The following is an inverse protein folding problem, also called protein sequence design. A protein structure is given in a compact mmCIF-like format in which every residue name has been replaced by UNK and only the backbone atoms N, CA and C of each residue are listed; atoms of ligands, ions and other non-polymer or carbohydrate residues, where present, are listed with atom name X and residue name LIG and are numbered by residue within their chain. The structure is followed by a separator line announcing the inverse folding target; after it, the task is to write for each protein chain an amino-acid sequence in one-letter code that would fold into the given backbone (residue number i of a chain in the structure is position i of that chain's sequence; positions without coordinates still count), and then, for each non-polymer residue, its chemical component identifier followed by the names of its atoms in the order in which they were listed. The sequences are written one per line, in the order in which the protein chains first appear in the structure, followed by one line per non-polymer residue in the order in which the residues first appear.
data_IF_728862643411
#
_entry.id   IF_728862643411
#
_cell.length_a   1.000
_cell.length_b   1.000
_cell.length_c   1.000
_cell.angle_alpha   90.00
_cell.angle_beta   90.00
_cell.angle_gamma   90.00
#
_symmetry.space_group_name_H-M   'P 1'
#
loop_
_entity.id
_entity.type
_entity.pdbx_description
1 polymer ?
#
# COMPACT_ATOMS: atom_id res chain seq x y z
N UNK A 1 -1.32 13.73 -19.84
CA UNK A 1 -2.30 12.95 -18.68
C UNK A 1 -2.29 13.41 -17.39
N UNK A 2 -3.09 13.32 -16.70
CA UNK A 2 -2.81 13.79 -14.83
C UNK A 2 -2.64 12.14 -14.65
N UNK A 3 -1.39 12.14 -13.64
CA UNK A 3 -1.37 10.91 -12.72
C UNK A 3 -1.70 11.40 -11.06
N UNK A 4 -2.25 10.59 -10.81
CA UNK A 4 -2.10 10.54 -9.10
C UNK A 4 -1.05 9.49 -8.52
N UNK A 5 -0.05 10.12 -7.67
CA UNK A 5 0.74 9.33 -7.04
C UNK A 5 0.10 9.16 -5.78
N UNK A 6 0.73 7.89 -4.90
CA UNK A 6 0.32 7.41 -3.35
C UNK A 6 0.93 8.11 -2.44
N UNK A 7 1.74 7.90 -1.68
CA UNK A 7 2.66 8.29 -0.61
C UNK A 7 2.48 7.32 0.77
N UNK A 8 3.35 6.57 0.98
CA UNK A 8 3.10 5.63 1.78
C UNK A 8 4.68 5.44 2.13
N UNK A 9 4.42 5.23 3.84
CA UNK A 9 6.02 4.44 4.80
C UNK A 9 5.83 2.89 4.40
N UNK A 10 6.66 1.99 4.13
CA UNK A 10 7.36 0.82 4.10
C UNK A 10 8.18 0.53 5.12
N UNK A 11 7.80 -0.36 5.80
CA UNK A 11 8.50 -1.04 7.01
C UNK A 11 8.86 -3.02 6.80
N UNK A 12 9.92 -2.92 7.27
CA UNK A 12 9.95 -4.65 7.29
C UNK A 12 9.58 -5.08 8.86
N UNK A 13 8.47 -5.74 8.97
CA UNK A 13 8.36 -6.50 9.79
C UNK A 13 8.30 -7.86 10.37
N UNK A 14 9.46 -8.04 11.62
CA UNK A 14 9.39 -9.44 11.70
C UNK A 14 8.01 -10.25 12.30
N UNK A 15 7.88 -11.52 11.66
CA UNK A 15 6.74 -12.22 11.95
C UNK A 15 7.24 -13.51 13.11
N UNK A 16 6.72 -13.34 14.06
CA UNK A 16 7.38 -13.96 15.43
C UNK A 16 7.88 -14.63 15.50
N UNK A 17 9.52 -14.30 16.28
CA UNK A 17 10.01 -15.37 17.51
C UNK A 17 10.84 -14.47 18.47
N UNK A 18 10.55 -14.91 19.39
CA UNK A 18 10.72 -14.42 20.88
C UNK A 18 12.79 -14.31 20.88
N UNK A 19 13.49 -13.46 20.47
CA UNK A 19 14.87 -13.49 21.16
C UNK A 19 16.12 -13.44 19.74
N UNK A 20 15.60 -13.55 19.16
CA UNK A 20 16.71 -12.92 17.86
C UNK A 20 16.90 -11.52 16.84
N UNK A 21 18.55 -11.67 16.81
CA UNK A 21 18.74 -10.71 15.95
C UNK A 21 17.91 -9.66 15.12
N UNK A 22 17.47 -8.27 15.20
CA UNK A 22 17.49 -7.45 14.55
C UNK A 22 17.87 -7.92 12.79
N UNK A 23 17.11 -7.61 11.14
CA UNK A 23 17.68 -7.65 10.17
C UNK A 23 18.22 -6.75 9.58
N UNK A 24 19.62 -7.11 9.07
CA UNK A 24 20.19 -5.41 9.04
C UNK A 24 20.26 -4.97 7.69
N UNK A 25 19.55 -5.45 6.77
CA UNK A 25 19.37 -5.26 5.10
C UNK A 25 18.21 -5.33 4.49
N UNK A 26 16.74 -4.45 5.06
CA UNK A 26 15.66 -4.07 4.33
C UNK A 26 15.50 -3.69 3.03
N UNK A 27 16.67 -2.74 2.33
CA UNK A 27 17.13 -2.95 0.91
C UNK A 27 17.63 -3.75 0.35
N UNK A 28 18.65 -4.36 0.83
CA UNK A 28 19.35 -5.91 0.21
C UNK A 28 18.69 -6.67 -0.07
N UNK A 29 17.80 -7.34 1.02
CA UNK A 29 16.97 -8.18 0.92
C UNK A 29 15.23 -7.76 -0.07
N UNK A 30 14.98 -6.73 -0.16
CA UNK A 30 14.36 -6.32 -1.09
C UNK A 30 14.47 -6.52 -2.56
N UNK A 31 15.54 -6.18 -2.67
CA UNK A 31 16.42 -5.91 -4.08
C UNK A 31 16.66 -7.52 -4.62
N UNK A 32 17.12 -8.10 -3.51
CA UNK A 32 17.63 -9.84 -3.54
C UNK A 32 16.52 -10.24 -4.73
N UNK A 33 14.83 -10.05 -4.09
CA UNK A 33 13.67 -10.62 -3.83
C UNK A 33 13.19 -10.09 -5.29
N UNK A 34 13.36 -9.07 -6.05
CA UNK A 34 12.93 -8.65 -7.10
C UNK A 34 13.91 -9.41 -8.12
N UNK A 35 15.36 -9.15 -8.26
CA UNK A 35 16.80 -9.82 -8.83
C UNK A 35 15.78 -11.22 -9.30
N UNK A 36 15.89 -12.11 -8.03
CA UNK A 36 15.49 -13.44 -7.81
C UNK A 36 13.97 -13.94 -8.63
N UNK A 37 12.91 -12.92 -8.73
CA UNK A 37 11.98 -12.67 -9.79
C UNK A 37 12.41 -12.52 -10.88
N UNK A 38 13.11 -11.79 -11.20
CA UNK A 38 13.45 -11.25 -12.92
C UNK A 38 13.84 -12.50 -13.38
N UNK A 39 14.94 -13.11 -12.72
CA UNK A 39 15.44 -14.27 -13.44
C UNK A 39 14.65 -15.32 -13.93
N UNK A 40 13.42 -15.87 -13.33
CA UNK A 40 12.38 -16.58 -13.11
C UNK A 40 12.16 -16.90 -14.55
N UNK A 41 11.38 -17.56 -15.03
CA UNK A 41 10.80 -17.63 -16.62
C UNK A 41 9.73 -16.78 -16.52
N UNK A 42 8.68 -16.62 -17.49
CA UNK A 42 7.78 -15.91 -17.06
C UNK A 42 6.42 -16.66 -16.41
N UNK A 43 6.28 -17.55 -16.55
CA UNK A 43 5.02 -18.25 -15.91
C UNK A 43 5.81 -18.84 -14.40
N UNK A 44 6.79 -18.53 -13.92
CA UNK A 44 7.09 -18.67 -12.59
C UNK A 44 7.02 -17.38 -12.00
N UNK A 45 6.91 -16.16 -11.86
CA UNK A 45 7.29 -15.41 -11.97
C UNK A 45 5.82 -14.60 -11.59
N UNK A 46 4.89 -15.17 -12.12
CA UNK A 46 3.59 -14.31 -12.12
C UNK A 46 2.87 -15.14 -10.76
N UNK A 47 1.72 -13.85 -10.03
CA UNK A 47 1.37 -14.27 -9.29
C UNK A 47 -0.03 -14.11 -9.55
N UNK A 48 -1.01 -15.29 -9.21
CA UNK A 48 -2.50 -15.20 -9.29
C UNK A 48 -3.32 -14.83 -8.40
N UNK A 49 -3.89 -13.63 -8.56
CA UNK A 49 -4.74 -12.84 -7.42
C UNK A 49 -6.34 -13.81 -7.80
N UNK A 50 -6.54 -14.85 -6.67
CA UNK A 50 -7.58 -15.67 -6.55
C UNK A 50 -8.54 -15.76 -7.35
N UNK A 51 -10.04 -15.56 -6.91
CA UNK A 51 -11.30 -15.28 -7.36
C UNK A 51 -10.94 -14.30 -8.57
N UNK A 52 -10.31 -13.36 -9.02
CA UNK A 52 -10.73 -12.09 -9.61
C UNK A 52 -10.04 -12.60 -11.24
N UNK A 53 -9.48 -13.83 -11.65
CA UNK A 53 -9.02 -14.20 -12.55
C UNK A 53 -8.18 -12.80 -13.19
N UNK A 54 -7.35 -12.73 -11.62
CA UNK A 54 -6.25 -11.26 -12.37
C UNK A 54 -4.86 -11.94 -11.85
N UNK A 55 -4.08 -12.13 -13.06
CA UNK A 55 -2.43 -12.01 -12.64
C UNK A 55 -1.47 -10.70 -12.85
N UNK A 56 -0.37 -10.64 -11.84
CA UNK A 56 0.39 -9.84 -11.71
C UNK A 56 1.70 -10.56 -11.70
N UNK A 57 2.65 -9.65 -12.04
CA UNK A 57 4.45 -9.67 -12.38
C UNK A 57 4.82 -8.57 -12.25
N UNK A 58 6.08 -8.39 -11.58
CA UNK A 58 6.96 -7.47 -12.50
C UNK A 58 7.68 -7.68 -13.64
N UNK A 59 7.06 -6.84 -14.80
CA UNK A 59 7.77 -6.42 -15.89
C UNK A 59 8.97 -6.06 -16.06
N UNK A 60 9.53 -4.69 -15.25
CA UNK A 60 11.09 -4.28 -15.11
C UNK A 60 10.96 -3.94 -14.03
N UNK A 61 12.83 -3.51 -13.96
CA UNK A 61 13.05 -2.63 -12.78
C UNK A 61 14.27 -1.93 -12.51
N UNK A 62 14.76 -0.91 -12.07
CA UNK A 62 16.21 -0.24 -12.01
C UNK A 62 16.19 0.50 -10.40
N UNK A 63 17.65 -0.94 -9.86
CA UNK A 63 18.28 -0.41 -8.67
C UNK A 63 18.95 1.16 -8.94
N UNK A 64 18.64 2.22 -8.23
CA UNK A 64 19.38 3.01 -8.38
C UNK A 64 20.50 2.96 -6.94
N UNK A 65 21.79 2.22 -6.96
CA UNK A 65 21.86 1.85 -5.82
C UNK A 65 23.18 3.33 -4.88
N UNK A 66 23.13 4.01 -5.54
CA UNK A 66 23.92 5.47 -5.21
C UNK A 66 22.55 6.35 -4.24
N UNK A 67 21.43 5.85 -4.82
CA UNK A 67 20.12 6.70 -4.47
C UNK A 67 19.65 6.27 -3.03
N UNK A 68 19.71 4.75 -3.23
CA UNK A 68 19.33 3.60 -2.50
C UNK A 68 17.69 3.83 -2.45
N UNK A 69 17.56 3.62 -4.13
CA UNK A 69 15.73 3.54 -5.08
C UNK A 69 15.73 2.75 -6.05
N UNK A 70 14.66 2.09 -5.33
CA UNK A 70 14.63 0.96 -6.51
C UNK A 70 12.83 1.14 -7.05
N UNK A 71 13.11 1.49 -8.34
CA UNK A 71 11.71 1.92 -9.39
C UNK A 71 11.46 0.59 -9.99
N UNK A 72 10.35 0.31 -9.77
CA UNK A 72 9.44 -0.90 -10.32
C UNK A 72 8.51 -0.93 -11.31
N UNK A 73 7.91 -1.56 -12.12
CA UNK A 73 7.41 -1.65 -13.26
C UNK A 73 6.39 -2.96 -13.12
N UNK A 74 5.42 -2.75 -12.50
CA UNK A 74 4.01 -3.97 -11.92
C UNK A 74 3.19 -4.34 -13.76
N UNK A 75 3.07 -5.06 -14.21
CA UNK A 75 2.00 -5.26 -15.21
C UNK A 75 1.22 -6.46 -14.50
N UNK A 76 -0.63 -6.19 -14.75
CA UNK A 76 -1.62 -7.30 -14.38
C UNK A 76 -2.00 -7.21 -15.67
N UNK A 77 -3.01 -8.38 -15.60
CA UNK A 77 -3.65 -8.92 -16.65
C UNK A 77 -5.10 -9.88 -16.02
N UNK A 78 -6.47 -9.03 -16.54
CA UNK A 78 -7.12 -9.56 -16.01
C UNK A 78 -8.17 -10.22 -17.35
N UNK A 79 -7.87 -11.96 -16.86
CA UNK A 79 -8.16 -13.28 -17.87
C UNK A 79 -10.02 -13.55 -17.84
N UNK A 80 -10.21 -13.83 -18.70
CA UNK A 80 -11.93 -14.76 -19.22
C UNK A 80 -13.00 -13.83 -19.14
N UNK A 81 -12.60 -12.26 -18.94
CA UNK A 81 -13.74 -11.62 -19.71
C UNK A 81 -13.69 -11.30 -21.56
N UNK A 82 -15.28 -11.30 -22.08
CA UNK A 82 -15.02 -11.23 -23.08
C UNK A 82 -15.83 -9.98 -22.87
N UNK A 83 -15.33 -8.61 -23.36
CA UNK A 83 -15.94 -7.34 -23.29
C UNK A 83 -16.19 -7.38 -24.76
N UNK A 84 -17.34 -6.83 -24.81
CA UNK A 84 -17.98 -6.22 -26.23
C UNK A 84 -17.23 -4.99 -26.63
N UNK A 85 -16.99 -4.87 -27.74
CA UNK A 85 -17.22 -3.18 -27.91
C UNK A 85 -17.81 -3.23 -29.04
N UNK A 86 -18.51 -1.93 -28.65
CA UNK A 86 -19.25 -0.97 -29.29
C UNK A 86 -18.61 0.48 -29.61
N UNK A 87 -19.28 0.41 -30.99
CA UNK A 87 -19.00 1.94 -31.45
C UNK A 87 -19.50 3.05 -30.90
N UNK A 88 -19.29 3.87 -30.28
CA UNK A 88 -19.68 5.00 -29.59
C UNK A 88 -20.09 5.96 -30.37
N UNK A 89 -20.37 5.93 -31.55
CA UNK A 89 -21.23 6.70 -32.74
C UNK A 89 -22.43 6.11 -33.42
N UNK A 90 -22.36 4.77 -33.73
CA UNK A 90 -23.02 3.89 -34.53
C UNK A 90 -23.95 3.28 -33.31
N UNK A 91 -23.75 2.76 -31.80
CA UNK A 91 -23.92 2.13 -30.97
C UNK A 91 -24.00 0.44 -31.46
N UNK A 92 -23.22 0.34 -32.79
CA UNK A 92 -23.21 -0.97 -33.31
C UNK A 92 -22.51 -2.07 -32.62
N UNK A 93 -22.22 -3.17 -32.27
CA UNK A 93 -21.37 -4.33 -31.70
C UNK A 93 -19.73 -4.25 -33.09
N UNK A 94 -18.79 -3.76 -32.80
CA UNK A 94 -17.92 -3.85 -33.54
C UNK A 94 -17.30 -5.60 -33.25
N UNK A 95 -17.06 -6.61 -34.77
CA UNK A 95 -16.08 -7.64 -34.62
C UNK A 95 -14.85 -7.47 -34.35
N UNK A 96 -14.75 -7.37 -32.48
CA UNK A 96 -13.40 -7.52 -32.50
C UNK A 96 -12.64 -9.21 -32.81
N UNK A 97 -11.28 -9.32 -32.92
CA UNK A 97 -10.84 -10.40 -33.04
C UNK A 97 -10.90 -11.38 -31.61
N UNK A 98 -11.74 -12.34 -31.47
CA UNK A 98 -11.98 -13.58 -30.44
C UNK A 98 -10.82 -13.22 -29.61
N UNK A 99 -10.89 -12.98 -28.30
CA UNK A 99 -9.88 -13.23 -26.81
C UNK A 99 -9.97 -14.17 -26.91
N UNK A 100 -9.15 -15.17 -26.73
CA UNK A 100 -8.90 -16.39 -26.02
C UNK A 100 -9.07 -16.67 -24.63
N UNK A 101 -9.50 -17.74 -23.78
CA UNK A 101 -10.12 -17.85 -22.75
C UNK A 101 -8.36 -17.49 -21.84
N UNK A 102 -7.19 -17.38 -22.24
CA UNK A 102 -6.54 -17.09 -20.89
C UNK A 102 -5.71 -15.29 -21.85
N UNK A 103 -6.13 -14.67 -22.65
CA UNK A 103 -5.69 -13.51 -23.40
C UNK A 103 -6.85 -12.60 -22.27
N UNK A 104 -5.73 -11.50 -21.49
CA UNK A 104 -6.53 -10.11 -20.55
C UNK A 104 -5.99 -9.12 -20.71
N UNK A 105 -6.71 -7.90 -20.35
CA UNK A 105 -6.32 -6.51 -20.80
C UNK A 105 -5.05 -6.43 -19.81
N UNK A 106 -4.33 -5.60 -20.49
CA UNK A 106 -2.60 -5.35 -19.66
C UNK A 106 -3.16 -4.10 -18.90
N UNK A 107 -2.32 -3.81 -17.98
CA UNK A 107 -2.72 -2.83 -17.11
C UNK A 107 -1.22 -2.41 -16.27
N UNK A 108 -0.65 -0.91 -16.47
CA UNK A 108 0.40 -0.97 -16.02
C UNK A 108 0.83 -0.36 -14.46
N UNK A 109 1.37 -0.44 -13.37
CA UNK A 109 1.86 0.08 -12.28
C UNK A 109 3.02 0.33 -11.89
N UNK A 110 3.34 1.69 -12.03
CA UNK A 110 4.79 2.28 -11.11
C UNK A 110 5.11 2.56 -10.19
N UNK A 111 5.84 2.16 -9.29
CA UNK A 111 6.42 2.18 -8.19
C UNK A 111 7.64 2.55 -7.89
N UNK A 112 7.59 3.49 -7.33
CA UNK A 112 9.38 4.48 -6.77
C UNK A 112 9.34 3.79 -5.15
N UNK A 113 10.15 3.10 -4.45
CA UNK A 113 10.64 2.92 -3.40
C UNK A 113 12.07 3.77 -3.02
N UNK A 114 12.05 4.41 -2.16
CA UNK A 114 12.99 5.14 -1.41
C UNK A 114 13.58 4.50 0.11
N UNK A 115 14.58 3.72 -0.12
CA UNK A 115 15.08 3.09 0.83
C UNK A 115 16.06 4.27 1.85
N UNK A 116 15.80 4.15 3.44
CA UNK A 116 16.55 4.86 3.80
C UNK A 116 18.24 4.65 3.29
N UNK A 117 19.25 5.50 3.85
CA UNK A 117 20.71 5.60 3.96
C UNK A 117 21.08 5.15 4.98
N UNK A 118 20.58 5.20 5.93
CA UNK A 118 21.15 4.53 7.29
C UNK A 118 20.59 3.07 7.09
N UNK A 119 21.98 2.10 7.09
CA UNK A 119 21.80 0.53 6.54
C UNK A 119 21.01 -0.17 7.82
N UNK A 120 21.37 0.37 9.05
CA UNK A 120 20.12 0.21 10.18
C UNK A 120 18.50 0.37 10.13
N UNK A 121 18.11 1.11 9.18
CA UNK A 121 16.82 1.58 9.05
C UNK A 121 16.39 0.58 8.31
N UNK A 122 14.93 0.01 9.31
CA UNK A 122 13.59 -0.71 8.20
C UNK A 122 12.39 -0.22 7.65
N UNK A 123 12.72 0.96 7.48
CA UNK A 123 12.04 2.06 6.68
C UNK A 123 12.35 2.34 5.24
N UNK A 124 11.37 2.93 4.80
CA UNK A 124 11.14 3.52 3.05
C UNK A 124 9.90 4.32 2.62
N UNK A 125 10.46 5.12 2.24
CA UNK A 125 9.26 6.11 1.70
C UNK A 125 8.69 4.68 -0.43
N UNK A 126 7.56 5.20 -0.08
CA UNK A 126 6.97 4.69 -1.70
C UNK A 126 6.49 5.34 -2.29
N UNK A 127 6.56 5.56 -3.47
CA UNK A 127 5.62 6.13 -4.00
C UNK A 127 4.81 5.16 -5.07
N UNK A 128 3.46 5.35 -5.36
CA UNK A 128 2.64 4.42 -6.17
C UNK A 128 1.89 5.06 -7.30
N UNK A 129 1.74 4.51 -8.54
CA UNK A 129 0.64 5.06 -9.50
C UNK A 129 -0.66 4.37 -8.77
N UNK A 130 -1.15 5.46 -9.07
CA UNK A 130 -2.71 5.17 -8.85
C UNK A 130 -3.16 5.26 -9.97
N UNK A 131 -3.67 3.73 -9.86
CA UNK A 131 -4.57 2.95 -11.50
C UNK A 131 -5.86 1.83 -10.76
N UNK A 132 -6.91 2.54 -11.27
CA UNK A 132 -8.05 1.37 -10.84
C UNK A 132 -8.26 0.28 -11.30
N UNK A 133 -7.47 -0.09 -12.38
CA UNK A 133 -7.51 -1.21 -13.24
C UNK A 133 -6.31 -1.62 -12.50
N UNK A 134 -5.03 -0.97 -12.48
CA UNK A 134 -3.51 -1.92 -12.19
C UNK A 134 -3.79 -2.72 -10.83
N UNK A 135 -3.10 -2.52 -10.21
CA UNK A 135 -2.58 -3.58 -9.38
C UNK A 135 -2.34 -2.68 -7.75
N UNK A 136 -2.89 -2.63 -6.86
CA UNK A 136 -3.31 -2.09 -5.42
C UNK A 136 -1.93 -1.89 -4.91
N UNK A 137 -1.04 -1.79 -3.52
CA UNK A 137 0.40 -1.87 -3.37
C UNK A 137 -0.06 -2.83 -2.31
N UNK A 138 -1.46 -3.30 -1.86
CA UNK A 138 -1.80 -4.44 -1.00
C UNK A 138 -1.11 -5.94 -1.45
N UNK A 139 -1.88 -5.81 -2.60
CA UNK A 139 -1.60 -6.83 -3.33
C UNK A 139 0.14 -7.24 -3.81
N UNK A 140 0.93 -6.40 -4.26
CA UNK A 140 2.20 -5.75 -4.53
C UNK A 140 2.90 -6.93 -3.32
N UNK A 141 2.67 -6.10 -2.44
CA UNK A 141 3.43 -7.04 -0.70
C UNK A 141 3.10 -8.15 -0.62
N UNK A 142 1.65 -8.39 -0.63
CA UNK A 142 1.47 -9.99 -0.49
C UNK A 142 2.00 -11.28 -1.51
N UNK A 143 2.54 -10.49 -2.84
CA UNK A 143 2.99 -10.70 -3.76
C UNK A 143 4.95 -11.20 -3.27
N UNK A 144 5.17 -9.90 -3.17
CA UNK A 144 7.14 -9.60 -2.70
C UNK A 144 6.87 -10.36 -1.05
N UNK A 145 6.14 -10.72 -0.26
CA UNK A 145 6.45 -10.98 0.85
C UNK A 145 6.50 -12.52 0.82
N UNK A 146 5.77 -13.42 -0.31
CA UNK A 146 5.59 -14.79 -0.61
C UNK A 146 7.18 -14.76 -0.71
N UNK A 147 8.03 -14.29 -1.86
CA UNK A 147 9.16 -14.58 -2.31
C UNK A 147 10.03 -14.09 -1.36
N UNK A 148 9.89 -13.18 -0.58
CA UNK A 148 10.82 -12.73 0.38
C UNK A 148 11.29 -13.78 1.48
N UNK A 149 9.83 -14.70 2.10
CA UNK A 149 9.81 -15.68 2.71
C UNK A 149 10.35 -17.09 2.14
N UNK A 150 10.53 -17.15 0.72
CA UNK A 150 10.98 -18.12 -0.01
C UNK A 150 12.58 -18.21 -0.24
N UNK A 151 13.28 -16.67 -0.37
CA UNK A 151 14.56 -16.80 0.04
C UNK A 151 14.97 -17.20 1.41
N UNK A 152 14.49 -16.67 2.16
CA UNK A 152 14.94 -16.62 3.65
C UNK A 152 14.81 -18.19 3.90
N UNK A 153 13.85 -19.55 3.54
CA UNK A 153 13.80 -20.10 4.04
C UNK A 153 14.79 -20.84 3.07
N UNK A 154 15.12 -20.86 1.85
CA UNK A 154 16.50 -21.13 1.00
C UNK A 154 17.45 -21.34 1.54
N UNK A 155 17.41 -19.84 2.13
CA UNK A 155 18.88 -19.84 3.16
C UNK A 155 18.95 -20.59 5.10
N UNK A 156 17.86 -21.28 4.86
CA UNK A 156 17.56 -22.11 6.11
C UNK A 156 17.82 -20.55 7.12
N UNK A 157 17.57 -19.46 7.14
CA UNK A 157 17.51 -18.65 7.90
C UNK A 157 15.57 -19.11 8.34
N UNK A 158 15.89 -19.24 9.81
CA UNK A 158 14.79 -19.25 10.86
C UNK A 158 13.67 -18.00 11.29
N UNK A 159 13.97 -16.66 10.27
CA UNK A 159 13.54 -15.87 10.47
C UNK A 159 12.81 -15.43 9.03
N UNK A 160 11.51 -15.15 9.66
CA UNK A 160 10.34 -14.59 8.95
C UNK A 160 10.17 -13.01 9.07
N UNK A 161 10.13 -12.61 7.53
CA UNK A 161 9.96 -11.23 7.85
C UNK A 161 9.01 -10.83 6.88
N UNK A 162 7.97 -9.45 6.79
CA UNK A 162 7.07 -8.98 6.27
C UNK A 162 7.31 -7.53 5.87
N UNK A 163 7.52 -7.44 4.79
CA UNK A 163 7.03 -6.04 4.17
C UNK A 163 5.49 -5.20 4.45
N UNK A 164 5.50 -4.58 5.64
CA UNK A 164 4.09 -3.96 5.46
C UNK A 164 4.14 -2.31 5.13
N UNK A 165 3.21 -2.06 5.01
CA UNK A 165 3.16 -0.68 4.72
C UNK A 165 1.99 0.47 5.59
N UNK A 166 2.29 1.41 5.68
CA UNK A 166 1.10 2.47 6.44
C UNK A 166 1.11 4.23 5.53
N UNK A 167 -0.31 4.40 4.86
CA UNK A 167 -0.61 5.76 4.88
C UNK A 167 0.61 7.03 5.28
N UNK A 168 1.50 7.70 3.98
CA UNK A 168 1.90 9.13 4.39
C UNK A 168 0.26 9.81 4.69
N UNK A 169 -0.22 10.48 5.72
CA UNK A 169 -1.28 10.92 6.12
C UNK A 169 -0.41 12.71 5.57
N UNK A 170 -2.02 13.11 4.79
CA UNK A 170 -1.74 14.63 3.97
C UNK A 170 -1.82 15.29 5.25
N UNK A 171 -1.25 16.63 5.25
CA UNK A 171 -0.80 18.21 6.40
C UNK A 171 -2.50 18.09 6.59
N UNK A 172 -3.63 18.13 5.12
CA UNK A 172 -4.78 18.21 5.61
C UNK A 172 -5.22 17.91 6.76
N UNK A 173 -5.23 16.34 6.92
CA UNK A 173 -5.41 15.85 8.23
C UNK A 173 -5.57 16.83 9.73
N UNK A 174 -4.34 17.43 9.58
CA UNK A 174 -3.79 17.89 10.77
C UNK A 174 -4.71 19.40 10.64
N UNK A 175 -4.62 19.90 9.38
CA UNK A 175 -4.98 21.05 9.29
C UNK A 175 -6.56 21.05 9.85
N UNK A 176 -7.55 20.21 9.30
CA UNK A 176 -9.00 19.59 9.95
C UNK A 176 -9.09 19.39 11.60
N UNK A 177 -7.42 18.95 11.81
CA UNK A 177 -7.47 18.82 12.98
C UNK A 177 -7.62 20.08 13.95
N UNK A 178 -6.99 20.66 13.33
CA UNK A 178 -6.62 22.42 14.03
C UNK A 178 -7.79 23.00 13.94
N UNK A 179 -8.99 23.00 13.02
CA UNK A 179 -9.98 23.37 12.90
C UNK A 179 -11.15 23.08 13.21
N UNK A 180 -10.80 21.93 14.00
CA UNK A 180 -12.11 21.81 14.68
C UNK A 180 -12.41 22.06 16.17
N UNK A 181 -13.96 22.54 15.74
CA UNK A 181 -14.33 23.19 17.17
C UNK A 181 -14.47 22.13 18.21
N UNK A 182 -14.99 21.04 18.23
CA UNK A 182 -14.95 19.93 18.65
C UNK A 182 -14.57 18.77 18.61
N UNK A 183 -14.03 17.42 19.15
CA UNK A 183 -13.61 16.79 18.65
C UNK A 183 -14.86 15.81 19.71
N UNK A 184 -15.70 15.11 18.86
CA UNK A 184 -16.77 14.32 19.73
C UNK A 184 -16.61 12.72 19.56
N UNK A 185 -15.34 11.81 18.90
CA UNK A 185 -15.07 10.76 19.01
C UNK A 185 -13.42 10.44 18.01
N UNK A 186 -13.19 9.64 18.94
CA UNK A 186 -12.00 9.13 18.11
C UNK A 186 -11.70 7.59 18.08
N UNK A 187 -11.55 7.01 16.94
CA UNK A 187 -12.00 5.12 16.40
C UNK A 187 -10.43 5.05 15.90
N UNK A 188 -10.18 3.90 16.67
CA UNK A 188 -8.62 3.51 16.16
C UNK A 188 -8.94 2.01 16.12
N UNK A 189 -8.41 1.83 14.49
CA UNK A 189 -8.31 0.53 14.16
C UNK A 189 -7.06 -0.31 14.32
N UNK A 190 -7.00 -1.20 15.40
CA UNK A 190 -5.59 -1.77 15.45
C UNK A 190 -5.72 -3.05 15.35
N UNK A 191 -4.28 -3.87 15.08
CA UNK A 191 -3.75 -4.75 14.44
C UNK A 191 -3.74 -5.70 15.69
N UNK A 192 -4.57 -6.93 16.13
CA UNK A 192 -4.60 -7.80 16.86
C UNK A 192 -3.48 -8.72 17.28
N UNK A 193 -3.01 -8.99 15.94
CA UNK A 193 -1.37 -9.64 16.58
C UNK A 193 -0.48 -8.57 17.13
N UNK A 194 -0.74 -7.37 17.20
CA UNK A 194 0.05 -6.28 17.76
C UNK A 194 0.03 -6.15 18.92
N UNK A 195 -0.98 -6.71 19.74
CA UNK A 195 -1.35 -6.85 21.04
C UNK A 195 -0.93 -7.73 22.04
N UNK A 196 -0.95 -8.56 21.70
CA UNK A 196 -0.26 -10.13 22.03
C UNK A 196 -1.56 -10.55 23.44
N UNK A 197 -2.46 -10.03 22.80
CA UNK A 197 -3.88 -10.16 23.74
C UNK A 197 -4.55 -11.99 22.94
N UNK A 198 -4.06 -12.99 23.54
CA UNK A 198 -4.85 -13.88 22.91
C UNK A 198 -5.99 -14.68 23.71
N UNK A 199 -6.74 -13.11 24.39
CA UNK A 199 -7.92 -13.36 24.98
C UNK A 199 -9.55 -13.52 23.83
N UNK A 200 -9.04 -12.54 22.93
CA UNK A 200 -10.17 -12.68 22.00
C UNK A 200 -10.25 -13.70 21.12
N UNK A 201 -8.83 -14.37 20.82
CA UNK A 201 -9.15 -15.72 19.84
C UNK A 201 -9.83 -16.59 20.17
N UNK A 202 -10.02 -17.14 22.01
CA UNK A 202 -10.51 -17.56 22.25
C UNK A 202 -11.91 -17.79 21.88
N UNK A 203 -13.05 -16.47 21.41
CA UNK A 203 -13.92 -16.45 21.26
C UNK A 203 -14.22 -16.12 19.57
N UNK A 204 -13.11 -16.93 18.98
CA UNK A 204 -13.54 -17.42 17.41
C UNK A 204 -14.03 -18.68 17.46
N UNK A 205 -14.88 -19.39 17.07
CA UNK A 205 -15.05 -20.77 16.69
C UNK A 205 -14.06 -21.09 15.56
N UNK A 206 -13.97 -22.57 15.74
CA UNK A 206 -12.62 -22.85 15.11
C UNK A 206 -13.50 -23.09 13.28
N UNK A 207 -12.28 -23.03 12.64
CA UNK A 207 -12.63 -22.91 11.09
C UNK A 207 -13.49 -21.11 10.76
N UNK A 208 -13.57 -19.92 11.91
CA UNK A 208 -13.75 -18.78 11.21
C UNK A 208 -12.67 -18.02 10.35
N UNK A 209 -12.51 -17.33 9.72
CA UNK A 209 -12.16 -16.47 8.98
C UNK A 209 -12.74 -14.71 9.91
N UNK A 210 -12.00 -14.78 11.21
CA UNK A 210 -11.98 -13.72 11.90
C UNK A 210 -11.22 -12.89 11.44
N UNK A 211 -11.55 -11.48 10.79
CA UNK A 211 -10.53 -10.52 10.72
C UNK A 211 -9.81 -9.80 11.53
N UNK A 212 -8.45 -10.00 11.75
CA UNK A 212 -7.22 -9.91 13.09
C UNK A 212 -7.45 -8.78 13.21
N UNK A 213 -8.51 -7.62 13.05
CA UNK A 213 -8.59 -6.09 13.46
C UNK A 213 -9.70 -5.68 14.75
N UNK A 214 -9.57 -4.88 15.28
CA UNK A 214 -10.29 -4.38 16.56
C UNK A 214 -10.80 -2.91 16.58
N UNK A 215 -11.50 -2.53 16.91
CA UNK A 215 -11.91 -1.33 17.04
C UNK A 215 -12.01 -0.37 18.39
N UNK A 216 -11.05 0.57 18.56
CA UNK A 216 -11.09 1.22 20.08
C UNK A 216 -12.16 2.50 19.62
N UNK A 217 -13.04 2.72 20.36
CA UNK A 217 -13.83 3.79 20.13
C UNK A 217 -13.45 4.99 21.56
N UNK A 218 -12.78 6.09 21.57
CA UNK A 218 -12.51 6.93 22.60
C UNK A 218 -13.60 7.76 22.38
N UNK A 219 -14.61 8.28 23.20
CA UNK A 219 -15.54 9.04 23.52
C UNK A 219 -15.66 10.19 24.80
N UNK A 220 -15.95 11.41 24.80
CA UNK A 220 -15.61 12.03 25.61
C UNK A 220 -16.44 11.92 27.24
N UNK A 221 -16.14 11.73 28.20
CA UNK A 221 -16.85 11.74 29.21
C UNK A 221 -17.47 13.09 29.70
N UNK A 222 -17.09 14.14 29.27
CA UNK A 222 -18.28 15.53 29.44
C UNK A 222 -18.32 15.65 28.09
N UNK A 223 -18.96 17.10 28.44
CA UNK A 223 -19.62 18.02 27.07
C UNK A 223 -18.15 18.47 26.45
N UNK A 224 -17.17 18.83 26.90
CA UNK A 224 -16.19 19.35 26.60
C UNK A 224 -15.63 18.96 24.88
N UNK A 225 -15.62 17.73 25.08
CA UNK A 225 -14.94 16.55 23.92
C UNK A 225 -13.40 16.31 24.27
N UNK A 226 -12.82 15.68 23.27
CA UNK A 226 -11.74 15.06 23.32
C UNK A 226 -10.72 16.12 23.22
N UNK A 227 -9.52 16.15 23.70
CA UNK A 227 -8.40 16.98 23.34
C UNK A 227 -7.62 16.46 22.15
N UNK A 228 -7.24 17.74 21.70
CA UNK A 228 -6.34 17.90 20.03
C UNK A 228 -5.07 17.19 20.39
N UNK A 229 -4.82 17.20 21.24
CA UNK A 229 -3.15 16.91 22.00
C UNK A 229 -3.35 15.51 22.03
N UNK A 230 -4.65 14.76 22.09
CA UNK A 230 -4.66 13.52 22.74
C UNK A 230 -4.49 13.19 20.83
N UNK A 231 -5.50 13.43 19.94
CA UNK A 231 -5.18 12.74 18.74
C UNK A 231 -4.26 12.61 18.12
N UNK A 232 -3.42 13.65 18.29
CA UNK A 232 -2.12 14.35 18.00
C UNK A 232 -0.93 13.11 18.71
N UNK A 233 -1.07 12.84 19.37
CA UNK A 233 -0.46 11.74 19.97
C UNK A 233 -0.71 10.22 19.89
N UNK A 234 -2.29 9.73 19.61
CA UNK A 234 -2.19 8.44 18.42
C UNK A 234 -1.74 8.46 17.31
N UNK A 235 -1.71 9.91 16.42
CA UNK A 235 -1.29 10.24 15.19
C UNK A 235 0.20 9.78 15.63
N UNK A 236 0.96 10.69 16.11
CA UNK A 236 2.72 10.01 16.12
C UNK A 236 2.79 8.82 16.91
N UNK A 237 2.08 8.36 17.49
CA UNK A 237 2.07 6.22 17.65
C UNK A 237 1.59 5.94 16.22
N UNK A 238 0.87 6.18 15.24
CA UNK A 238 0.41 6.07 13.95
C UNK A 238 1.46 6.05 12.94
N UNK A 239 2.33 6.92 13.21
CA UNK A 239 3.30 6.97 12.00
C UNK A 239 4.87 6.46 12.77
N UNK A 240 4.72 5.99 13.68
CA UNK A 240 5.99 5.29 13.82
C UNK A 240 5.94 3.85 13.26
N UNK A 241 7.72 3.29 13.19
CA UNK A 241 7.75 2.02 12.66
C UNK A 241 7.24 1.05 13.65
N UNK A 242 6.55 0.40 13.33
CA UNK A 242 5.42 -0.99 13.65
C UNK A 242 4.64 -0.55 14.87
N UNK A 243 3.89 0.57 14.12
CA UNK A 243 2.57 0.89 14.94
C UNK A 243 1.58 -0.40 14.54
N UNK A 244 0.87 -0.78 16.12
CA UNK A 244 -0.01 -1.13 15.92
C UNK A 244 -1.73 -0.57 15.01
N UNK A 245 -1.78 0.83 15.34
CA UNK A 245 -2.70 1.50 14.54
C UNK A 245 -2.39 1.23 13.27
N UNK A 246 -3.63 0.60 12.43
CA UNK A 246 -4.12 0.63 10.86
C UNK A 246 -4.63 2.19 10.81
N UNK A 247 -5.53 2.60 11.24
CA UNK A 247 -6.30 3.71 11.04
C UNK A 247 -6.90 4.27 11.82
N UNK A 248 -6.91 5.89 11.93
CA UNK A 248 -7.08 7.01 12.65
C UNK A 248 -8.21 7.23 12.39
N UNK A 249 -9.60 7.24 12.86
CA UNK A 249 -10.95 8.03 12.23
C UNK A 249 -11.04 9.35 13.39
N UNK A 250 -11.54 10.21 13.20
CA UNK A 250 -11.86 11.73 13.98
C UNK A 250 -13.11 12.08 13.50
N UNK A 251 -14.40 12.14 14.81
CA UNK A 251 -15.50 12.61 14.05
C UNK A 251 -15.72 13.96 15.02
N UNK A 252 -15.50 14.86 14.04
CA UNK A 252 -15.34 16.79 14.80
C UNK A 252 -16.57 17.15 14.48
N UNK A 253 -16.78 18.56 15.22
CA UNK A 253 -17.90 19.50 14.61
C UNK A 253 -17.42 20.54 14.36
N UNK A 254 -17.28 21.23 13.41
CA UNK A 254 -16.86 22.51 12.37
C UNK A 254 -17.05 23.68 13.37
N UNK A 255 -16.54 24.88 13.21
CA UNK A 255 -16.56 25.83 13.78
C UNK A 255 -18.45 26.21 13.90
N UNK A 256 -18.80 25.82 12.51
CA UNK A 256 -20.32 26.36 11.89
C UNK A 256 -21.14 25.03 12.59
N UNK A 257 -19.98 24.52 13.09
CA UNK A 257 -21.57 23.16 14.14
C UNK A 257 -21.93 22.03 13.64
N UNK A 258 -21.18 22.32 12.35
CA UNK A 258 -21.63 20.85 11.22
C UNK A 258 -20.68 19.60 11.76
N UNK A 259 -21.48 18.43 11.65
CA UNK A 259 -20.59 17.22 11.73
C UNK A 259 -19.39 16.88 10.71
N UNK A 260 -18.02 16.35 10.90
CA UNK A 260 -17.44 16.13 9.72
C UNK A 260 -16.76 15.41 10.28
N UNK A 261 -16.41 14.16 9.66
CA UNK A 261 -15.78 13.01 9.61
C UNK A 261 -14.66 12.59 8.70
N UNK A 262 -13.48 12.32 9.17
CA UNK A 262 -11.88 12.35 8.42
C UNK A 262 -11.47 10.85 8.82
N UNK A 263 -10.48 10.21 8.51
CA UNK A 263 -9.73 9.74 8.56
C UNK A 263 -8.47 9.48 7.89
N UNK A 264 -7.47 9.18 8.85
CA UNK A 264 -6.02 8.43 7.78
C UNK A 264 -6.33 8.03 6.48
N UNK A 265 -6.52 6.85 6.09
CA UNK A 265 -7.11 6.55 4.88
C UNK A 265 -7.57 7.39 3.75
N UNK A 266 -8.57 8.00 4.23
CA UNK A 266 -8.76 9.05 3.52
C UNK A 266 -8.33 10.22 2.89
N UNK A 267 -7.30 11.09 4.45
CA UNK A 267 -6.25 12.10 4.19
C UNK A 267 -5.40 11.59 3.40
N UNK A 268 -5.16 10.56 2.60
CA UNK A 268 -4.04 10.18 2.38
C UNK A 268 -2.82 11.22 1.60
N UNK A 269 -1.37 11.51 1.46
CA UNK A 269 -0.77 12.12 0.78
C UNK A 269 -0.65 12.14 0.28
N UNK A 270 -0.82 13.32 -1.17
CA UNK A 270 -1.38 12.55 -2.92
C UNK A 270 -0.42 13.61 -3.41
N UNK A 271 0.10 13.17 -4.62
CA UNK A 271 1.25 13.99 -5.55
C UNK A 271 0.27 13.78 -7.06
N UNK A 272 0.64 14.77 -7.58
CA UNK A 272 0.27 14.92 -9.28
C UNK A 272 1.11 15.55 -10.35
N UNK A 273 1.18 14.39 -10.99
CA UNK A 273 2.21 14.65 -12.10
C UNK A 273 1.41 14.33 -12.94
N UNK A 274 1.94 15.70 -14.28
CA UNK A 274 1.68 15.76 -15.76
C UNK A 274 2.62 14.64 -16.80
N UNK A 275 2.11 13.73 -17.48
CA UNK A 275 2.89 12.93 -18.05
C UNK A 275 2.32 12.80 -19.71
N UNK A 276 2.70 12.72 -20.73
CA UNK A 276 2.03 12.53 -22.01
C UNK A 276 1.62 11.41 -22.17
N UNK A 277 0.36 10.67 -22.04
CA UNK A 277 0.15 9.83 -22.45
C UNK A 277 0.80 8.71 -24.04
N UNK A 278 0.46 7.76 -24.01
CA UNK A 278 0.75 6.60 -25.21
C UNK A 278 -0.78 6.72 -25.64
N UNK A 279 -0.46 6.01 -27.31
CA UNK A 279 -2.08 6.08 -28.20
C UNK A 279 -2.74 4.92 -27.22
N UNK A 280 -2.04 4.23 -26.41
CA UNK A 280 -3.16 3.28 -24.85
C UNK A 280 -3.67 4.02 -23.86
N UNK A 281 -3.55 5.24 -23.63
CA UNK A 281 -3.97 6.22 -22.83
C UNK A 281 -3.06 5.67 -21.34
N UNK A 282 -1.98 4.96 -21.76
CA UNK A 282 -1.24 4.97 -20.55
C UNK A 282 0.07 5.86 -20.33
N UNK A 283 0.07 6.62 -19.36
CA UNK A 283 1.63 7.51 -19.05
C UNK A 283 2.56 6.64 -19.36
N UNK A 284 3.59 7.69 -20.37
CA UNK A 284 5.12 6.94 -20.59
C UNK A 284 5.92 6.72 -19.67
N UNK A 285 6.23 5.61 -19.24
CA UNK A 285 6.84 5.24 -17.85
C UNK A 285 8.14 5.77 -17.82
N UNK A 286 8.50 6.41 -18.85
CA UNK A 286 10.08 7.40 -18.50
C UNK A 286 9.46 8.72 -17.70
N UNK A 287 8.89 9.28 -18.54
CA UNK A 287 8.46 10.74 -17.80
C UNK A 287 7.79 10.38 -16.79
N UNK A 288 6.61 9.42 -16.71
CA UNK A 288 6.36 8.89 -15.00
C UNK A 288 7.44 8.44 -13.87
N UNK A 289 8.23 8.05 -14.50
CA UNK A 289 9.72 7.85 -13.39
C UNK A 289 10.50 9.42 -13.11
N UNK A 290 10.62 9.70 -14.16
CA UNK A 290 11.43 11.07 -13.85
C UNK A 290 10.80 12.01 -12.81
N UNK A 291 9.14 12.01 -13.12
CA UNK A 291 8.30 12.91 -12.25
C UNK A 291 8.05 12.21 -10.68
N UNK A 292 8.09 11.07 -10.17
CA UNK A 292 8.43 10.15 -9.35
C UNK A 292 9.51 10.33 -8.79
N UNK A 293 11.00 10.73 -9.38
CA UNK A 293 12.28 10.64 -8.87
C UNK A 293 12.20 12.57 -8.34
N UNK A 294 11.05 13.03 -8.83
CA UNK A 294 11.31 14.36 -8.26
C UNK A 294 10.32 14.72 -6.96
N UNK A 295 9.27 14.24 -6.95
CA UNK A 295 8.48 14.09 -6.14
C UNK A 295 8.41 13.11 -4.94
N UNK A 296 9.82 12.12 -4.61
CA UNK A 296 10.13 11.79 -3.65
C UNK A 296 11.12 11.80 -2.95
N UNK A 297 11.43 13.14 -3.53
CA UNK A 297 12.68 13.93 -2.79
C UNK A 297 11.99 14.87 -1.48
N UNK A 298 11.03 15.17 -1.44
CA UNK A 298 9.86 15.81 -0.62
C UNK A 298 10.10 14.91 0.80
N UNK A 299 10.37 13.70 1.02
CA UNK A 299 10.02 12.25 1.60
C UNK A 299 11.41 12.02 1.94
#
# INVERSE_FOLDING_TARGET
MNVTLYAYNLFEKRIREKGKKDVEYFEKDFVECVKALMIRKPNDRKYELGNKKKIIYINDFEYMQNQHMLFLVFKSAEYGKIRKVVDTDTLEERKTKKKGKKDGDEETTCILIKFDADAKSKSAVCLIQANSNGVSLTRIFEYINIEIVAIHNAHNDNIKYKVSHTNIVSRDFLKALEKAQKIRAVKLVIDSDATGDSEFKDYACENEDISNEFDIVYKPSTKGGIGKNTVKKFFKDYEKEGANIKKIRVDINEADGNPLSFDTEKMKEKEYVIVTDTLTQEPRIDELKVQMLDKIRNY
#
